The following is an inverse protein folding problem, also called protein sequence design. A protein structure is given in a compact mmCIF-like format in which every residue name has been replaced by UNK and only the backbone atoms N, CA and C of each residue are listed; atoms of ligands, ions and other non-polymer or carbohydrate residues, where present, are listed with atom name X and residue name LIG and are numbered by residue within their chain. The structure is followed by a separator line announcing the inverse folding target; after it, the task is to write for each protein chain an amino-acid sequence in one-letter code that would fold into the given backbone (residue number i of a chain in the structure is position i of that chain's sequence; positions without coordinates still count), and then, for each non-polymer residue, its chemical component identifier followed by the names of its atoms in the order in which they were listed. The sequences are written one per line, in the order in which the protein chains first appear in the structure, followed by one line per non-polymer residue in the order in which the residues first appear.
data_IF_798452823498
#
_entry.id   IF_798452823498
#
_cell.length_a   1.000
_cell.length_b   1.000
_cell.length_c   1.000
_cell.angle_alpha   90.00
_cell.angle_beta   90.00
_cell.angle_gamma   90.00
#
_symmetry.space_group_name_H-M   'P 1'
#
loop_
_entity.id
_entity.type
_entity.pdbx_description
1 polymer ?
#
# COMPACT_ATOMS: atom_id res chain seq x y z
N UNK A 1 -8.66 -11.12 17.29
CA UNK A 1 -8.21 -11.79 15.64
C UNK A 1 -7.38 -13.32 16.26
N UNK A 2 -7.41 -14.66 15.21
CA UNK A 2 -6.95 -15.61 15.45
C UNK A 2 -5.42 -15.62 14.99
N UNK A 3 -4.44 -16.22 15.54
CA UNK A 3 -3.17 -16.22 14.91
C UNK A 3 -3.01 -17.66 14.74
N UNK A 4 -1.65 -18.08 14.06
CA UNK A 4 -1.48 -19.62 13.50
C UNK A 4 0.07 -19.32 14.65
N UNK A 5 0.09 -20.45 15.48
CA UNK A 5 1.29 -20.88 16.36
C UNK A 5 2.67 -20.59 15.42
N UNK A 6 2.86 -20.31 14.50
CA UNK A 6 4.41 -19.12 13.35
C UNK A 6 3.69 -17.71 13.75
N UNK A 7 2.31 -17.50 13.67
CA UNK A 7 2.48 -15.93 13.51
C UNK A 7 2.72 -16.01 15.50
N UNK A 8 2.04 -16.43 16.21
CA UNK A 8 2.88 -16.24 17.67
C UNK A 8 3.91 -16.06 18.09
N UNK A 9 4.68 -17.45 17.63
CA UNK A 9 6.09 -17.81 17.36
C UNK A 9 6.88 -16.08 16.98
N UNK A 10 6.77 -15.45 16.06
CA UNK A 10 6.92 -14.19 15.30
C UNK A 10 6.69 -13.20 16.15
N UNK A 11 6.01 -13.13 16.82
CA UNK A 11 5.35 -12.55 18.20
C UNK A 11 6.33 -12.25 19.42
N UNK A 12 6.33 -13.22 19.28
CA UNK A 12 7.66 -13.69 20.76
C UNK A 12 8.71 -13.27 20.31
N UNK A 13 9.10 -13.01 18.74
CA UNK A 13 10.69 -12.79 18.61
C UNK A 13 11.63 -13.87 18.26
N UNK A 14 10.70 -14.98 18.23
CA UNK A 14 11.58 -16.01 17.75
C UNK A 14 11.97 -16.35 16.44
N UNK A 15 11.21 -15.79 15.71
CA UNK A 15 11.48 -15.68 14.32
C UNK A 15 12.52 -14.73 13.83
N UNK A 16 13.27 -13.46 15.11
CA UNK A 16 14.28 -12.16 14.87
C UNK A 16 13.12 -10.91 14.98
N UNK A 17 13.56 -9.97 15.04
CA UNK A 17 13.02 -8.37 15.40
C UNK A 17 12.59 -8.31 14.29
N UNK A 18 12.75 -8.32 12.96
CA UNK A 18 12.15 -8.03 11.83
C UNK A 18 10.89 -8.35 11.70
N UNK A 19 10.70 -9.91 12.05
CA UNK A 19 9.14 -10.52 11.37
C UNK A 19 8.22 -10.51 12.83
N UNK A 20 8.96 -10.12 14.47
CA UNK A 20 8.22 -9.49 15.71
C UNK A 20 7.53 -8.25 15.23
N UNK A 21 8.36 -6.71 14.73
CA UNK A 21 7.79 -5.43 14.29
C UNK A 21 6.77 -6.01 13.53
N UNK A 22 7.18 -6.44 11.90
CA UNK A 22 6.37 -6.38 11.09
C UNK A 22 4.59 -7.33 11.74
N UNK A 23 4.90 -8.19 12.80
CA UNK A 23 3.70 -8.85 13.05
C UNK A 23 3.34 -8.06 14.13
N UNK A 24 3.35 -7.30 14.51
CA UNK A 24 3.02 -6.35 15.80
C UNK A 24 2.59 -5.17 14.93
N UNK A 25 3.08 -4.64 13.85
CA UNK A 25 2.10 -3.72 13.11
C UNK A 25 0.95 -4.43 12.66
N UNK A 26 1.00 -5.63 12.07
CA UNK A 26 -0.15 -6.41 11.50
C UNK A 26 -1.37 -6.86 12.64
N UNK A 27 -0.58 -7.04 13.41
CA UNK A 27 -1.68 -7.53 14.95
C UNK A 27 -2.41 -5.84 14.92
N UNK A 28 -1.77 -5.25 15.76
CA UNK A 28 -2.32 -3.83 16.08
C UNK A 28 -3.27 -3.10 14.64
N UNK A 29 -2.87 -3.32 13.77
CA UNK A 29 -4.19 -2.55 12.25
C UNK A 29 -4.91 -3.80 12.37
N UNK A 30 -5.06 -5.19 12.87
CA UNK A 30 -5.70 -5.95 12.88
C UNK A 30 -6.83 -5.80 13.93
N UNK A 31 -6.53 -5.81 14.95
CA UNK A 31 -7.15 -4.86 16.13
C UNK A 31 -7.99 -3.73 15.79
N UNK A 32 -7.14 -2.86 15.19
CA UNK A 32 -7.87 -1.44 15.02
C UNK A 32 -8.91 -1.55 14.07
N UNK A 33 -8.91 -2.78 13.23
CA UNK A 33 -9.97 -2.88 11.98
C UNK A 33 -10.99 -4.32 12.04
N UNK A 34 -10.98 -4.70 13.56
CA UNK A 34 -11.82 -5.92 14.01
C UNK A 34 -11.62 -7.25 12.87
N UNK A 35 -10.19 -7.01 12.49
CA UNK A 35 -9.89 -8.64 11.31
C UNK A 35 -9.58 -9.83 12.36
N UNK A 36 -10.25 -10.54 11.70
CA UNK A 36 -10.63 -11.78 12.33
C UNK A 36 -9.43 -12.90 12.35
N UNK A 37 -8.03 -13.08 11.32
CA UNK A 37 -7.15 -13.43 11.27
C UNK A 37 -6.47 -12.48 10.26
N UNK A 38 -4.69 -13.64 10.06
CA UNK A 38 -3.99 -12.53 8.69
C UNK A 38 -3.91 -13.85 7.85
N UNK A 39 -4.48 -13.38 6.85
CA UNK A 39 -4.29 -14.17 5.15
C UNK A 39 -3.26 -13.56 4.39
N UNK A 40 -2.90 -14.59 3.48
CA UNK A 40 -1.79 -14.72 2.79
C UNK A 40 -1.90 -13.68 1.86
N UNK A 41 -0.68 -12.83 1.27
CA UNK A 41 -1.31 -11.64 -0.48
C UNK A 41 0.19 -12.48 -0.93
N UNK A 42 -0.38 -11.73 -2.45
CA UNK A 42 0.51 -11.75 -3.69
C UNK A 42 0.94 -10.79 -3.67
N UNK A 43 0.63 -9.20 -3.86
CA UNK A 43 1.35 -7.91 -3.84
C UNK A 43 1.21 -6.90 -2.77
N UNK A 44 2.39 -6.30 -2.66
CA UNK A 44 2.39 -5.71 -1.84
C UNK A 44 2.80 -4.03 -2.65
N UNK A 45 2.35 -2.87 -2.73
CA UNK A 45 2.49 -1.82 -3.27
C UNK A 45 2.84 -0.84 -2.43
N UNK A 46 3.98 -0.10 -2.13
CA UNK A 46 4.51 0.54 -0.68
C UNK A 46 4.36 1.83 -1.00
N UNK A 47 4.01 3.08 -0.13
CA UNK A 47 3.96 4.26 -0.02
C UNK A 47 5.54 4.69 1.08
N UNK A 48 5.27 5.71 1.36
CA UNK A 48 5.97 6.87 2.04
C UNK A 48 7.55 5.95 1.87
N UNK A 49 8.04 6.77 0.49
CA UNK A 49 9.03 6.37 -0.33
C UNK A 49 10.10 7.97 -0.25
N UNK A 50 9.11 9.15 -0.67
CA UNK A 50 9.54 10.22 -0.56
C UNK A 50 9.97 11.46 0.72
N UNK A 51 11.45 11.60 0.95
CA UNK A 51 12.18 11.89 1.85
C UNK A 51 11.18 12.80 2.59
N UNK A 52 10.90 14.12 1.76
CA UNK A 52 9.66 14.79 1.97
C UNK A 52 8.76 14.55 3.17
N UNK A 53 8.00 13.23 2.99
CA UNK A 53 7.29 13.01 3.78
C UNK A 53 7.54 11.93 5.05
N UNK A 54 9.19 11.35 5.07
CA UNK A 54 9.62 10.56 5.75
C UNK A 54 10.23 10.97 7.05
N UNK A 55 10.91 12.19 6.82
CA UNK A 55 11.82 12.77 6.85
C UNK A 55 13.40 12.21 7.36
N UNK A 56 13.85 12.16 8.41
CA UNK A 56 15.30 11.56 8.93
C UNK A 56 14.83 10.27 9.51
N UNK A 57 13.97 10.25 10.48
CA UNK A 57 13.73 9.27 11.08
C UNK A 57 12.79 8.25 10.56
N UNK A 58 12.04 8.43 9.43
CA UNK A 58 11.99 7.41 8.45
C UNK A 58 12.70 6.63 7.26
N UNK A 59 13.71 6.96 6.96
CA UNK A 59 15.29 7.04 6.57
C UNK A 59 15.97 6.54 7.02
N UNK A 60 16.31 6.44 8.75
CA UNK A 60 17.11 6.48 9.77
C UNK A 60 16.06 4.80 9.80
N UNK A 61 15.19 4.54 9.79
CA UNK A 61 14.39 3.32 10.32
C UNK A 61 14.62 2.57 9.23
N UNK A 62 14.28 2.85 7.70
CA UNK A 62 14.45 2.02 6.73
C UNK A 62 15.93 1.44 6.16
N UNK A 63 16.68 2.36 6.82
CA UNK A 63 18.09 1.89 6.68
C UNK A 63 18.80 1.05 7.43
N UNK A 64 17.96 1.01 8.75
CA UNK A 64 18.21 0.35 9.97
C UNK A 64 17.74 -1.51 9.75
N UNK A 65 16.53 -1.14 9.18
CA UNK A 65 15.96 -3.09 8.70
C UNK A 65 15.98 -3.62 7.72
N UNK A 66 16.61 -2.85 6.55
CA UNK A 66 17.18 -3.31 5.25
C UNK A 66 17.78 -4.18 4.90
N UNK A 67 18.93 -4.16 6.44
CA UNK A 67 20.29 -4.95 6.39
C UNK A 67 19.60 -6.44 6.35
N UNK A 68 18.46 -6.58 7.15
CA UNK A 68 18.01 -8.12 7.91
C UNK A 68 16.55 -8.18 7.10
N UNK A 69 15.62 -7.26 6.23
CA UNK A 69 14.27 -7.20 6.45
C UNK A 69 14.43 -8.16 4.81
N UNK A 70 13.83 -8.81 4.32
CA UNK A 70 13.51 -9.72 3.18
C UNK A 70 11.97 -9.02 3.09
N UNK A 71 11.21 -8.90 1.60
CA UNK A 71 9.94 -8.66 1.09
C UNK A 71 9.89 -10.59 0.78
N UNK A 72 8.53 -10.98 1.13
CA UNK A 72 8.32 -12.70 0.77
C UNK A 72 7.31 -12.84 -0.26
N UNK A 73 6.71 -11.48 -0.68
CA UNK A 73 5.58 -11.32 -2.36
C UNK A 73 6.59 -9.93 -3.18
N UNK A 74 6.14 -10.48 -4.38
CA UNK A 74 6.04 -9.11 -5.47
C UNK A 74 5.88 -7.77 -4.61
N UNK A 75 6.58 -6.87 -4.63
CA UNK A 75 6.60 -5.72 -4.07
C UNK A 75 7.34 -4.68 -4.73
N UNK A 76 6.12 -3.43 -5.08
CA UNK A 76 6.68 -2.50 -6.03
C UNK A 76 6.74 -1.57 -5.12
N UNK A 77 6.93 0.18 -6.06
CA UNK A 77 6.95 1.09 -4.76
C UNK A 77 6.63 2.51 -5.52
N UNK A 78 6.01 3.29 -4.69
CA UNK A 78 5.64 4.75 -5.42
C UNK A 78 6.74 5.45 -5.24
N UNK A 79 6.08 6.56 -6.09
CA UNK A 79 7.73 7.23 -6.90
C UNK A 79 8.08 8.08 -5.46
N UNK A 80 9.51 8.39 -5.83
CA UNK A 80 10.28 9.05 -5.13
C UNK A 80 10.05 10.20 -5.11
N UNK A 81 10.96 11.15 -4.77
CA UNK A 81 10.85 12.45 -4.30
C UNK A 81 11.07 13.14 -5.86
N UNK A 82 12.11 13.00 -6.81
CA UNK A 82 12.69 13.31 -7.67
C UNK A 82 12.92 12.93 -9.17
N UNK A 83 12.98 12.71 -9.94
CA UNK A 83 13.48 11.72 -11.24
C UNK A 83 14.41 11.73 -11.24
N UNK A 84 14.95 10.75 -11.04
CA UNK A 84 16.53 10.12 -10.98
C UNK A 84 17.17 10.46 -12.24
N UNK A 85 16.90 10.20 -13.69
CA UNK A 85 17.72 10.35 -14.62
C UNK A 85 17.66 11.91 -15.36
N UNK A 86 17.40 12.29 -14.33
CA UNK A 86 17.27 13.98 -14.96
C UNK A 86 17.08 14.85 -13.65
N UNK A 87 17.90 14.41 -12.32
CA UNK A 87 18.05 14.63 -10.88
C UNK A 87 18.87 16.50 -11.16
N UNK A 88 19.79 16.48 -12.46
CA UNK A 88 20.90 17.90 -12.75
C UNK A 88 19.99 18.82 -13.16
N UNK A 89 18.74 18.27 -14.13
CA UNK A 89 18.08 19.75 -14.50
C UNK A 89 17.61 20.97 -13.21
N UNK A 90 17.48 20.24 -12.23
CA UNK A 90 16.41 20.78 -10.90
C UNK A 90 17.62 21.01 -10.13
N UNK A 91 17.63 22.43 -9.23
CA UNK A 91 18.76 22.69 -8.25
C UNK A 91 18.25 22.41 -6.85
N UNK A 92 17.99 21.30 -6.27
CA UNK A 92 17.61 20.14 -5.22
C UNK A 92 18.92 20.21 -4.47
N UNK A 93 18.42 20.59 -3.07
CA UNK A 93 19.30 20.49 -2.15
C UNK A 93 20.25 18.82 -1.96
N UNK A 94 21.46 19.07 -2.30
CA UNK A 94 22.49 18.16 -2.17
C UNK A 94 21.94 16.63 -0.67
N UNK A 95 21.65 17.46 0.13
CA UNK A 95 21.29 16.28 1.18
C UNK A 95 19.91 15.58 1.22
N UNK A 96 19.01 16.58 0.56
CA UNK A 96 17.51 15.96 -0.26
C UNK A 96 17.77 14.59 -0.99
N UNK A 97 18.75 14.76 -1.89
CA UNK A 97 18.94 13.90 -2.96
C UNK A 97 19.64 12.35 -2.03
N UNK A 98 20.59 12.84 -1.58
CA UNK A 98 21.38 11.65 -0.54
C UNK A 98 20.69 10.49 -0.01
N UNK A 99 19.60 11.61 1.21
CA UNK A 99 18.96 10.85 1.93
C UNK A 99 17.61 10.39 1.22
N UNK A 100 16.96 10.70 -0.08
CA UNK A 100 16.37 9.98 -0.89
C UNK A 100 16.72 8.98 -1.29
N UNK A 101 18.36 9.06 -1.51
CA UNK A 101 18.69 7.90 -2.31
C UNK A 101 19.10 6.46 -1.68
N UNK A 102 19.22 6.66 -0.27
CA UNK A 102 19.35 5.87 1.06
C UNK A 102 17.71 5.14 0.99
N UNK A 103 17.14 6.12 1.23
CA UNK A 103 15.88 5.56 1.32
C UNK A 103 15.34 4.13 0.50
N UNK A 104 15.66 4.29 -1.41
CA UNK A 104 15.98 3.71 -2.43
C UNK A 104 16.23 2.68 -2.02
N UNK A 105 18.02 2.78 -2.07
CA UNK A 105 18.48 1.66 -1.38
C UNK A 105 18.40 0.92 -0.75
N UNK A 106 17.61 0.89 0.41
CA UNK A 106 17.34 0.30 1.78
C UNK A 106 16.26 -0.71 0.80
N UNK A 107 15.28 0.09 -0.24
CA UNK A 107 13.69 -0.78 -0.33
C UNK A 107 14.72 -1.86 -1.24
N UNK A 108 15.64 -1.32 -2.30
CA UNK A 108 16.60 -2.60 -3.44
C UNK A 108 16.62 -3.19 -2.52
N UNK A 109 17.51 -3.17 -1.45
CA UNK A 109 18.33 -4.59 -0.76
C UNK A 109 17.12 -5.06 0.12
N UNK A 110 15.99 -4.68 0.25
CA UNK A 110 15.27 -5.83 0.77
C UNK A 110 14.55 -6.34 -0.68
N UNK A 111 15.03 -6.45 -1.46
CA UNK A 111 14.51 -7.02 -2.60
C UNK A 111 13.00 -6.18 -2.90
N UNK A 112 12.69 -4.73 -2.65
CA UNK A 112 11.28 -4.48 -3.95
C UNK A 112 11.83 -3.76 -5.63
N UNK A 113 11.29 -3.88 -6.31
CA UNK A 113 11.00 -3.64 -7.32
C UNK A 113 10.92 -1.66 -7.30
N UNK A 114 12.16 -0.87 -7.90
CA UNK A 114 11.81 0.08 -7.43
C UNK A 114 11.31 0.56 -8.79
N UNK A 115 9.99 0.36 -8.94
CA UNK A 115 8.88 0.66 -9.91
C UNK A 115 8.41 2.14 -9.88
N UNK A 116 9.22 2.87 -8.93
CA UNK A 116 8.27 4.61 -9.21
C UNK A 116 7.48 4.80 -9.18
N UNK A 117 6.19 4.36 -9.45
CA UNK A 117 4.91 4.74 -9.74
C UNK A 117 3.74 4.44 -8.85
N UNK A 118 2.74 5.95 -9.02
CA UNK A 118 1.47 5.21 -8.59
C UNK A 118 0.64 4.79 -8.91
N UNK A 119 0.88 4.34 -10.30
CA UNK A 119 -0.08 3.70 -11.56
C UNK A 119 0.74 2.09 -11.55
N UNK A 120 0.57 0.96 -10.49
CA UNK A 120 1.88 0.61 -10.70
C UNK A 120 0.64 -0.44 -11.69
N UNK A 121 -0.72 -0.89 -11.97
CA UNK A 121 -1.43 -1.53 -12.75
C UNK A 121 -1.29 -0.94 -14.07
N UNK A 122 -0.48 -0.24 -14.87
CA UNK A 122 -0.43 0.04 -15.81
C UNK A 122 1.28 -0.55 -16.04
N UNK A 123 1.56 -0.81 -15.29
CA UNK A 123 3.40 -0.95 -15.73
C UNK A 123 3.54 -2.54 -15.43
N UNK A 124 2.92 -3.36 -14.77
CA UNK A 124 2.82 -4.92 -14.43
C UNK A 124 1.70 -5.30 -14.92
N UNK A 125 1.72 -6.92 -14.93
CA UNK A 125 0.68 -7.84 -14.91
C UNK A 125 -0.35 -7.90 -13.89
N UNK A 126 -1.78 -7.63 -14.04
CA UNK A 126 -2.72 -7.57 -12.47
C UNK A 126 -2.35 -9.24 -12.20
N UNK A 127 -2.56 -9.83 -10.99
CA UNK A 127 -3.24 -10.83 -10.79
C UNK A 127 -4.23 -11.47 -10.72
N UNK A 128 -4.61 -12.34 -10.85
CA UNK A 128 -5.92 -13.15 -10.78
C UNK A 128 -7.03 -12.02 -10.10
N UNK A 129 -8.33 -12.37 -10.49
CA UNK A 129 -9.57 -11.43 -9.72
C UNK A 129 -9.79 -12.64 -8.44
N UNK A 130 -10.06 -11.54 -7.62
CA UNK A 130 -10.17 -12.06 -5.98
C UNK A 130 -9.17 -12.10 -5.26
N UNK A 131 -8.08 -12.12 -5.73
CA UNK A 131 -6.34 -12.37 -5.43
C UNK A 131 -6.47 -11.05 -4.34
N UNK A 132 -5.77 -11.36 -3.05
CA UNK A 132 -5.79 -10.66 -2.02
C UNK A 132 -4.35 -9.77 -2.30
N UNK A 133 -4.24 -8.45 -2.13
CA UNK A 133 -3.00 -7.23 -2.07
C UNK A 133 -2.68 -6.41 -1.46
N UNK A 134 -1.81 -6.21 -0.56
CA UNK A 134 -1.72 -4.85 -0.35
C UNK A 134 -1.27 -3.69 -0.56
N UNK A 135 -2.12 -2.67 -1.18
CA UNK A 135 -1.85 -1.56 -1.52
C UNK A 135 -1.72 -0.29 -0.81
N UNK A 136 -0.62 0.53 -0.44
CA UNK A 136 -0.54 1.80 0.33
C UNK A 136 -1.06 3.36 -0.20
N UNK A 137 -0.97 2.95 -1.73
CA UNK A 137 -1.46 4.36 -2.74
C UNK A 137 -2.85 3.98 -2.84
N UNK A 138 -3.15 5.48 -2.78
CA UNK A 138 -4.89 5.07 -2.70
C UNK A 138 -5.87 5.05 -4.15
N UNK A 139 -5.03 6.02 -5.35
CA UNK A 139 -5.40 5.05 -6.82
C UNK A 139 -5.69 3.69 -6.64
N UNK A 140 -4.04 3.47 -6.55
CA UNK A 140 -4.22 1.97 -6.60
C UNK A 140 -4.83 1.22 -5.78
N UNK A 141 -5.08 0.97 -5.25
CA UNK A 141 -6.04 0.39 -3.70
C UNK A 141 -7.78 0.48 -4.62
N UNK A 142 -7.47 1.63 -4.87
CA UNK A 142 -8.97 2.19 -5.60
C UNK A 142 -9.42 1.08 -6.90
N UNK A 143 -8.79 1.25 -7.74
CA UNK A 143 -8.11 0.40 -9.13
C UNK A 143 -8.45 -1.12 -8.87
N UNK A 144 -7.82 -1.28 -7.68
CA UNK A 144 -7.23 -3.15 -7.10
C UNK A 144 -8.96 -3.29 -7.11
N UNK A 145 -9.45 -2.77 -6.07
CA UNK A 145 -10.47 -3.04 -5.63
C UNK A 145 -12.06 -3.25 -7.02
N UNK A 146 -11.98 -1.63 -7.87
CA UNK A 146 -12.77 -1.34 -8.67
C UNK A 146 -12.85 -1.83 -10.00
N UNK A 147 -11.93 -2.31 -10.85
CA UNK A 147 -11.36 -2.35 -12.37
C UNK A 147 -11.29 -3.99 -12.30
N UNK A 148 -10.15 -4.71 -11.07
CA UNK A 148 -9.27 -5.23 -11.61
C UNK A 148 -10.06 -6.54 -10.34
N UNK A 149 -11.09 -6.49 -9.70
CA UNK A 149 -11.53 -7.26 -8.63
C UNK A 149 -10.78 -7.95 -7.51
N UNK A 150 -9.91 -7.10 -7.21
CA UNK A 150 -8.71 -8.01 -6.15
C UNK A 150 -9.03 -7.28 -5.13
N UNK A 151 -8.63 -7.87 -4.17
CA UNK A 151 -9.17 -7.45 -2.32
C UNK A 151 -8.02 -6.95 -1.86
N UNK A 152 -8.34 -5.22 -1.27
CA UNK A 152 -7.07 -4.68 -0.48
C UNK A 152 -8.07 -3.61 0.41
N UNK A 153 -7.87 -3.68 1.28
CA UNK A 153 -8.19 -2.03 2.37
C UNK A 153 -6.88 -1.26 1.53
N UNK A 154 -6.97 0.27 2.41
CA UNK A 154 -6.76 1.22 2.02
C UNK A 154 -5.20 1.24 3.19
N UNK A 155 -4.48 0.60 2.79
CA UNK A 155 -3.13 0.31 3.68
C UNK A 155 -2.32 1.37 4.03
N UNK A 156 -1.31 1.54 5.06
CA UNK A 156 -0.49 2.44 5.46
C UNK A 156 0.76 2.18 4.97
N UNK A 157 1.37 3.20 5.04
CA UNK A 157 2.91 2.58 4.40
C UNK A 157 3.73 1.50 5.25
N UNK A 158 3.70 2.10 6.62
CA UNK A 158 4.03 0.56 7.50
C UNK A 158 2.95 -0.60 7.53
N UNK A 159 1.69 -0.93 7.36
CA UNK A 159 1.28 -2.17 7.34
C UNK A 159 1.10 -3.01 5.76
N UNK A 160 1.38 -1.67 4.73
CA UNK A 160 2.08 -2.44 3.13
C UNK A 160 3.35 -3.09 3.51
N UNK A 161 4.24 -2.34 4.34
CA UNK A 161 5.96 -2.67 4.30
C UNK A 161 5.92 -3.98 5.30
N UNK A 162 4.63 -4.04 6.34
CA UNK A 162 5.18 -5.27 7.11
C UNK A 162 4.33 -6.41 6.35
N UNK A 163 3.15 -6.28 5.59
CA UNK A 163 2.64 -7.18 5.01
C UNK A 163 3.43 -6.94 3.55
N UNK A 164 4.60 -6.73 3.26
CA UNK A 164 5.52 -7.52 1.94
C UNK A 164 6.60 -8.42 2.81
N UNK A 165 6.93 -8.07 3.82
CA UNK A 165 7.92 -8.94 4.70
C UNK A 165 7.29 -10.06 5.27
N UNK A 166 5.88 -9.96 5.77
CA UNK A 166 5.67 -10.88 5.69
C UNK A 166 4.80 -11.99 5.85
N UNK A 167 4.49 -11.31 3.79
CA UNK A 167 3.56 -12.43 2.68
C UNK A 167 2.14 -12.35 3.57
N UNK A 168 1.73 -11.52 4.60
CA UNK A 168 0.30 -11.23 4.86
C UNK A 168 -0.68 -10.00 5.39
N UNK A 169 -1.78 -10.15 5.00
CA UNK A 169 -2.44 -8.44 5.68
C UNK A 169 -3.66 -9.08 6.71
N UNK A 170 -4.29 -8.40 7.45
CA UNK A 170 -5.43 -8.71 7.95
C UNK A 170 -6.48 -8.97 7.71
N UNK A 171 -7.33 -9.61 7.46
CA UNK A 171 -8.54 -9.87 7.32
C UNK A 171 -9.67 -9.08 7.53
N UNK A 172 -10.04 -7.71 7.28
CA UNK A 172 -10.96 -6.89 7.69
C UNK A 172 -11.31 -6.57 6.53
N UNK A 173 -12.80 -5.25 6.37
CA UNK A 173 -13.15 -4.77 6.01
C UNK A 173 -13.58 -4.80 4.05
N UNK A 174 -12.54 -4.39 3.81
CA UNK A 174 -13.32 -4.95 1.44
C UNK A 174 -12.10 -5.67 1.60
N UNK A 175 -11.73 -6.64 2.24
CA UNK A 175 -10.80 -7.65 1.93
C UNK A 175 -12.25 -8.99 2.19
N UNK A 176 -12.99 -8.74 2.85
CA UNK A 176 -13.80 -10.03 3.43
C UNK A 176 -14.92 -10.74 2.36
N UNK A 177 -15.08 -9.79 1.11
CA UNK A 177 -16.13 -9.50 0.15
C UNK A 177 -16.89 -8.37 0.93
N UNK A 178 -16.89 -7.45 -0.04
CA UNK A 178 -17.54 -5.71 0.19
C UNK A 178 -18.74 -5.85 -1.33
N UNK A 179 -19.72 -5.62 -0.63
CA UNK A 179 -21.30 -5.45 -1.51
C UNK A 179 -21.32 -4.06 -1.27
N UNK A 180 -21.24 -2.52 -1.56
CA UNK A 180 -21.23 -1.31 -1.12
C UNK A 180 -23.10 -1.09 -1.09
N UNK A 181 -23.67 -0.88 0.45
CA UNK A 181 -24.87 -0.72 0.50
C UNK A 181 -25.26 0.86 -0.52
N UNK A 182 -24.60 1.38 -1.02
CA UNK A 182 -24.99 2.38 -1.07
C UNK A 182 -24.77 2.69 -2.49
N UNK A 183 -25.68 3.04 -3.32
CA UNK A 183 -25.27 3.63 -4.96
C UNK A 183 -25.31 5.04 -5.35
N UNK A 184 -24.17 5.58 -5.68
CA UNK A 184 -24.15 6.90 -6.25
C UNK A 184 -24.01 6.40 -8.29
N UNK A 185 -25.81 6.74 -8.53
CA UNK A 185 -25.93 6.98 -9.71
C UNK A 185 -25.56 8.45 -10.39
N UNK A 186 -24.65 8.97 -11.51
CA UNK A 186 -24.52 9.98 -12.27
C UNK A 186 -25.18 10.18 -13.21
N UNK A 187 -25.92 11.65 -12.92
CA UNK A 187 -27.23 12.05 -13.95
C UNK A 187 -27.00 13.54 -14.36
N UNK A 188 -25.19 13.39 -15.00
CA UNK A 188 -24.80 14.36 -15.59
C UNK A 188 -24.45 13.67 -17.25
N UNK A 189 -24.99 14.85 -17.98
CA UNK A 189 -24.58 14.56 -19.80
C UNK A 189 -23.86 15.21 -19.86
N UNK A 190 -22.38 14.38 -21.05
CA UNK A 190 -21.47 14.63 -20.96
C UNK A 190 -20.44 15.30 -20.09
N UNK A 191 -19.92 14.18 -19.16
CA UNK A 191 -19.07 14.54 -18.08
C UNK A 191 -18.15 15.39 -18.82
N UNK A 192 -17.14 15.95 -17.87
CA UNK A 192 -15.72 16.45 -17.94
C UNK A 192 -15.11 15.83 -16.68
N UNK A 193 -13.64 16.34 -16.93
CA UNK A 193 -12.75 15.72 -15.39
C UNK A 193 -13.49 16.43 -13.75
N UNK A 194 -13.44 17.47 -13.99
CA UNK A 194 -14.49 18.25 -13.14
C UNK A 194 -15.26 17.77 -12.40
N UNK A 195 -16.37 16.86 -13.26
CA UNK A 195 -17.65 16.02 -13.15
C UNK A 195 -17.31 15.21 -12.39
N UNK A 196 -15.96 14.17 -12.81
CA UNK A 196 -15.68 13.05 -11.81
C UNK A 196 -14.95 13.57 -10.29
N UNK A 197 -14.20 14.68 -10.97
CA UNK A 197 -13.79 14.85 -9.12
C UNK A 197 -14.56 15.61 -8.22
N UNK A 198 -15.53 16.23 -8.67
CA UNK A 198 -16.90 16.33 -7.72
C UNK A 198 -17.58 14.92 -7.64
N UNK A 199 -17.65 13.92 -8.37
CA UNK A 199 -18.72 12.87 -8.60
C UNK A 199 -17.15 12.15 -7.21
N UNK A 200 -16.18 11.87 -7.05
CA UNK A 200 -15.19 11.43 -5.89
C UNK A 200 -15.27 11.91 -4.52
N UNK A 201 -15.35 13.19 -4.56
CA UNK A 201 -15.77 14.44 -3.55
C UNK A 201 -17.12 13.97 -3.05
N UNK A 202 -17.91 13.76 -3.72
CA UNK A 202 -19.57 13.62 -3.40
C UNK A 202 -19.40 11.84 -2.63
N UNK A 203 -19.05 11.11 -3.24
CA UNK A 203 -18.43 9.99 -3.00
C UNK A 203 -18.22 9.06 -1.58
N UNK A 204 -17.13 10.15 -1.17
CA UNK A 204 -16.37 10.41 0.00
C UNK A 204 -16.93 11.10 1.18
N UNK A 205 -17.96 11.86 1.37
CA UNK A 205 -19.00 12.69 1.80
C UNK A 205 -19.63 11.77 2.49
N UNK A 206 -20.31 11.29 1.21
CA UNK A 206 -21.51 10.13 1.96
C UNK A 206 -21.50 8.72 2.20
N UNK A 207 -20.15 8.26 1.26
CA UNK A 207 -19.56 6.85 1.84
C UNK A 207 -19.06 6.74 2.96
N UNK A 208 -18.92 5.88 3.65
CA UNK A 208 -18.63 5.21 5.17
C UNK A 208 -17.62 4.41 4.87
N UNK A 209 -17.65 3.35 4.16
CA UNK A 209 -16.84 2.42 3.93
C UNK A 209 -16.14 2.48 2.21
N UNK A 210 -17.26 1.84 1.72
CA UNK A 210 -17.19 1.70 -0.01
C UNK A 210 -18.93 2.69 -0.83
N UNK A 211 -18.83 2.72 -2.02
CA UNK A 211 -19.85 3.14 -2.69
C UNK A 211 -19.86 2.13 -3.99
N UNK A 212 -20.87 2.04 -4.35
CA UNK A 212 -20.88 1.71 -5.69
C UNK A 212 -21.22 3.00 -7.00
N UNK A 213 -20.88 3.30 -8.12
CA UNK A 213 -21.13 4.49 -8.96
C UNK A 213 -21.88 3.48 -10.17
N UNK A 214 -22.94 4.21 -10.55
CA UNK A 214 -23.78 3.97 -11.55
C UNK A 214 -23.80 5.08 -12.95
N UNK A 215 -24.29 4.79 -13.86
CA UNK A 215 -24.78 5.86 -15.59
C UNK A 215 -22.60 7.11 -15.58
N UNK A 216 -21.90 6.14 -15.11
CA UNK A 216 -20.47 6.23 -15.62
C UNK A 216 -20.20 5.42 -16.35
N UNK A 217 -20.19 5.84 -18.07
CA UNK A 217 -19.67 4.98 -18.97
C UNK A 217 -20.18 3.46 -19.29
#
# INVERSE_FOLDING_TARGET
MELTKQEESALKGEQGEIMQMAYRILVATGEATDAEKLIPIEWAHLSGVNYNTIGDAGEEFLSGISKNARVKVKTTLNPMGFDFDNVSNYNLDDNFISKQLSIRKSYETMGVIPSFSCIPYEIFDMPKEGTQVSFAESNAAIHANSFDNLKTNKESAFSALASAITGKSPYSSLRKEDSPNLTIRMKIDNPNELTYGMLGFFAGKVGNNSVNISGVG
#
